data_IF_590821444206
#
_entry.id   IF_590821444206
#
_cell.length_a   1.000
_cell.length_b   1.000
_cell.length_c   1.000
_cell.angle_alpha   90.00
_cell.angle_beta   90.00
_cell.angle_gamma   90.00
#
_symmetry.space_group_name_H-M   'P 1'
#
loop_
_entity.id
_entity.type
_entity.pdbx_description
1 polymer ?
#
# COMPACT_ATOMS: atom_id res chain seq x y z
N UNK A 1 14.96 -5.96 -13.12
CA UNK A 1 14.64 -6.37 -11.84
C UNK A 1 13.91 -5.33 -11.09
N UNK A 2 12.22 -5.20 -10.99
CA UNK A 2 11.43 -4.38 -10.42
C UNK A 2 11.71 -4.43 -8.91
N UNK A 3 12.27 -3.60 -8.16
CA UNK A 3 11.62 -3.18 -6.60
C UNK A 3 11.05 -2.81 -5.52
N UNK A 4 10.28 -3.37 -4.60
CA UNK A 4 9.31 -3.16 -3.69
C UNK A 4 9.93 -2.65 -2.96
N UNK A 5 9.95 -1.31 -2.26
CA UNK A 5 10.64 -1.14 -1.06
C UNK A 5 9.88 -1.16 0.12
N UNK A 6 9.84 -1.78 1.48
CA UNK A 6 8.92 -2.79 2.27
C UNK A 6 9.01 -1.34 3.44
N UNK A 7 9.94 -0.91 3.94
CA UNK A 7 10.53 -0.45 5.26
C UNK A 7 9.13 0.06 5.52
N UNK A 8 7.99 0.82 4.94
CA UNK A 8 6.76 1.13 5.47
C UNK A 8 5.80 0.33 5.66
N UNK A 9 6.15 -0.49 7.22
CA UNK A 9 5.12 -1.70 7.40
C UNK A 9 4.77 -1.38 8.81
N UNK A 10 3.46 -1.78 9.22
CA UNK A 10 3.06 -1.50 10.48
C UNK A 10 3.73 -2.11 11.66
N UNK A 11 4.25 -3.06 11.41
CA UNK A 11 4.62 -4.15 11.97
C UNK A 11 5.94 -3.53 13.07
N UNK A 12 6.70 -2.55 12.00
CA UNK A 12 7.93 -1.90 12.48
C UNK A 12 7.31 -0.87 13.40
N UNK A 13 8.12 -0.78 15.12
CA UNK A 13 8.09 0.06 16.25
C UNK A 13 8.47 1.31 15.86
N UNK A 14 9.41 1.76 14.65
CA UNK A 14 9.31 3.11 14.67
C UNK A 14 8.40 3.53 13.37
N UNK A 15 7.70 2.71 13.18
CA UNK A 15 6.43 3.08 11.62
C UNK A 15 5.17 3.29 12.66
N UNK A 16 4.93 2.94 13.41
CA UNK A 16 4.31 2.30 14.59
C UNK A 16 3.81 3.91 15.39
N UNK A 17 5.15 4.33 15.90
CA UNK A 17 5.36 5.36 16.98
C UNK A 17 4.67 6.19 15.68
N UNK A 18 5.48 6.55 14.63
CA UNK A 18 5.06 7.70 13.89
C UNK A 18 3.92 7.51 13.50
N UNK A 19 3.20 6.72 13.37
CA UNK A 19 1.56 6.89 12.64
C UNK A 19 0.89 7.42 13.48
N UNK A 20 1.63 7.25 15.00
CA UNK A 20 0.74 7.26 16.48
C UNK A 20 0.79 9.32 16.65
N UNK A 21 2.01 9.46 16.55
CA UNK A 21 2.26 10.70 16.46
C UNK A 21 2.48 11.78 15.25
N UNK A 22 1.74 10.74 14.55
CA UNK A 22 1.58 11.64 13.02
C UNK A 22 3.20 12.63 12.63
N UNK A 23 4.25 11.89 12.80
CA UNK A 23 5.27 12.31 12.63
C UNK A 23 5.48 11.90 10.64
N UNK A 24 5.17 13.28 9.97
CA UNK A 24 5.26 13.25 8.49
C UNK A 24 6.45 12.94 8.24
N UNK A 25 7.09 13.77 9.05
CA UNK A 25 9.02 13.53 9.06
C UNK A 25 9.26 12.38 8.34
N UNK A 26 9.02 12.02 9.13
CA UNK A 26 9.81 10.27 9.40
C UNK A 26 9.09 9.50 7.85
N UNK A 27 7.79 9.82 7.87
CA UNK A 27 7.38 9.30 6.25
C UNK A 27 7.90 9.73 4.96
N UNK A 28 8.39 11.02 4.81
CA UNK A 28 8.69 11.81 3.59
C UNK A 28 10.33 11.35 3.78
N UNK A 29 10.80 11.64 4.78
CA UNK A 29 12.58 10.71 4.87
C UNK A 29 12.71 9.47 4.52
N UNK A 30 11.73 8.43 5.25
CA UNK A 30 11.95 7.05 4.93
C UNK A 30 11.28 6.77 3.33
N UNK A 31 10.78 7.30 2.80
CA UNK A 31 9.55 7.14 1.29
C UNK A 31 11.28 7.69 0.55
N UNK A 32 11.83 9.16 0.80
CA UNK A 32 13.07 9.31 -0.12
C UNK A 32 13.84 8.24 0.06
N UNK A 33 14.69 7.54 1.21
CA UNK A 33 15.55 6.60 1.29
C UNK A 33 15.19 5.94 0.59
N UNK A 34 14.03 4.97 0.62
CA UNK A 34 13.82 4.19 -0.20
C UNK A 34 14.17 4.10 -2.16
N UNK A 35 13.17 5.66 -2.19
CA UNK A 35 13.62 5.99 -3.60
C UNK A 35 15.59 5.92 -3.72
N UNK A 36 15.75 6.83 -3.12
CA UNK A 36 17.46 6.54 -3.21
C UNK A 36 18.61 5.16 -3.46
N UNK A 37 17.73 4.14 -2.51
CA UNK A 37 18.15 2.86 -2.99
C UNK A 37 17.62 2.06 -4.17
N UNK A 38 17.18 3.12 -4.99
CA UNK A 38 16.62 2.43 -5.77
C UNK A 38 15.45 1.64 -6.00
N UNK A 39 14.32 2.11 -5.02
CA UNK A 39 12.88 1.34 -5.17
C UNK A 39 12.23 1.55 -6.70
N UNK A 40 11.66 0.90 -7.02
CA UNK A 40 10.55 1.09 -8.57
C UNK A 40 9.40 1.99 -8.09
N UNK A 41 9.10 1.41 -6.58
CA UNK A 41 7.33 1.32 -5.90
C UNK A 41 8.02 0.99 -4.79
N UNK A 42 6.96 1.58 -3.88
CA UNK A 42 7.14 1.65 -2.69
C UNK A 42 5.58 0.47 -1.95
N UNK A 43 5.69 0.12 -1.14
CA UNK A 43 4.97 -0.88 -0.25
C UNK A 43 4.43 -0.08 0.81
N UNK A 44 2.91 0.22 1.43
CA UNK A 44 2.85 0.82 1.92
C UNK A 44 1.40 -0.13 2.92
N UNK A 45 1.86 -0.78 4.11
CA UNK A 45 1.41 -1.43 4.96
C UNK A 45 0.92 -0.98 6.12
N UNK A 46 -0.41 -0.60 6.23
CA UNK A 46 -1.14 0.21 7.49
C UNK A 46 -1.74 -1.11 8.45
N UNK A 47 -1.80 -2.45 7.85
CA UNK A 47 -2.48 -3.87 8.78
C UNK A 47 -3.94 -3.35 8.04
N UNK A 48 -4.59 -4.60 8.69
CA UNK A 48 -6.03 -3.94 8.88
C UNK A 48 -6.83 -2.91 9.19
N UNK A 49 -6.51 -2.10 9.45
CA UNK A 49 -7.01 -1.30 9.90
C UNK A 49 -8.54 -0.78 9.24
N UNK A 50 -9.73 -1.42 10.21
CA UNK A 50 -10.62 -1.75 9.87
C UNK A 50 -11.80 -0.28 9.50
N UNK A 51 -11.03 0.98 11.02
CA UNK A 51 -11.80 1.88 10.86
C UNK A 51 -11.23 3.23 10.32
N UNK A 52 -10.11 3.36 10.49
CA UNK A 52 -9.71 4.77 10.26
C UNK A 52 -8.46 4.62 8.87
N UNK A 53 -8.46 3.03 8.18
CA UNK A 53 -7.58 2.85 6.99
C UNK A 53 -7.74 3.98 5.74
N UNK A 54 -9.14 4.21 5.63
CA UNK A 54 -8.93 5.56 4.26
C UNK A 54 -7.93 6.66 4.66
N UNK A 55 -8.35 7.40 6.15
CA UNK A 55 -7.97 8.32 6.74
C UNK A 55 -6.20 8.79 6.49
N UNK A 56 -6.05 7.30 7.08
CA UNK A 56 -4.81 6.93 7.25
C UNK A 56 -3.72 7.04 6.12
N UNK A 57 -4.40 5.64 4.87
CA UNK A 57 -4.12 5.93 3.61
C UNK A 57 -3.77 7.15 2.87
N UNK A 58 -4.81 8.16 3.18
CA UNK A 58 -4.62 9.72 2.71
C UNK A 58 -3.54 10.43 3.06
N UNK A 59 -3.70 10.49 4.62
CA UNK A 59 -2.66 11.37 5.45
C UNK A 59 -0.69 10.68 4.92
N UNK A 60 -0.74 9.56 5.12
CA UNK A 60 0.44 9.01 4.44
C UNK A 60 0.74 9.23 2.84
N UNK A 61 -0.25 9.18 1.94
CA UNK A 61 0.05 9.30 0.41
C UNK A 61 0.34 10.87 0.56
N UNK A 62 -0.58 12.05 1.75
CA UNK A 62 0.52 13.27 1.26
C UNK A 62 1.77 13.50 1.98
N UNK A 63 2.37 12.76 2.40
CA UNK A 63 3.54 12.65 2.83
C UNK A 63 4.80 11.74 1.67
N UNK A 64 4.09 10.79 1.28
CA UNK A 64 4.90 10.19 0.41
C UNK A 64 4.72 10.54 -0.95
N UNK A 65 3.81 11.40 -1.47
CA UNK A 65 3.67 12.57 -2.52
C UNK A 65 4.34 13.96 -2.75
N UNK A 66 4.58 14.28 -1.36
CA UNK A 66 5.61 15.43 -0.90
C UNK A 66 7.25 14.47 -1.18
N UNK A 67 7.54 13.33 -0.78
CA UNK A 67 8.87 13.22 -0.84
C UNK A 67 9.36 12.41 -2.37
N UNK A 68 8.49 11.92 -2.40
CA UNK A 68 8.70 11.42 -4.07
C UNK A 68 7.43 11.55 -5.27
N UNK A 69 6.99 12.91 -5.38
CA UNK A 69 5.69 13.46 -6.47
C UNK A 69 5.66 11.47 -7.65
N UNK A 70 4.66 11.15 -7.98
CA UNK A 70 4.57 10.14 -8.87
C UNK A 70 5.71 8.98 -8.77
N UNK A 71 5.47 8.30 -7.47
CA UNK A 71 6.04 7.54 -6.90
C UNK A 71 4.53 6.33 -7.23
N UNK A 72 4.97 5.07 -7.55
CA UNK A 72 4.49 3.91 -7.63
C UNK A 72 3.95 3.44 -6.58
N UNK A 73 2.62 3.37 -5.75
CA UNK A 73 2.42 2.74 -4.30
C UNK A 73 2.00 1.45 -4.07
N UNK A 74 2.68 0.52 -3.26
CA UNK A 74 2.03 -1.14 -3.72
C UNK A 74 0.74 -1.19 -2.22
N UNK A 75 0.19 -0.86 -2.16
CA UNK A 75 -1.05 -0.97 -0.75
C UNK A 75 -0.82 -2.18 -0.48
N UNK A 76 -0.62 -2.28 0.97
CA UNK A 76 -0.74 -3.65 1.16
C UNK A 76 -1.17 -3.91 2.65
N UNK A 77 -2.79 -3.74 2.49
CA UNK A 77 -3.64 -3.83 3.08
C UNK A 77 -4.68 -4.76 2.50
N UNK A 78 -5.47 -5.46 3.59
CA UNK A 78 -6.94 -6.65 3.19
C UNK A 78 -8.17 -5.51 3.29
N UNK A 79 -7.84 -4.11 3.41
CA UNK A 79 -9.01 -2.81 3.60
C UNK A 79 -9.45 -2.35 2.23
N UNK A 80 -10.14 -2.68 1.38
CA UNK A 80 -10.29 -2.50 -0.03
C UNK A 80 -10.81 -1.01 0.22
N UNK A 81 -11.67 -0.31 1.50
CA UNK A 81 -12.13 1.10 1.12
C UNK A 81 -10.44 1.52 1.76
N UNK A 82 -9.70 1.29 2.35
CA UNK A 82 -8.09 2.00 2.28
C UNK A 82 -7.53 2.10 0.85
N UNK A 83 -7.49 0.83 0.05
CA UNK A 83 -6.91 0.80 -0.96
C UNK A 83 -7.75 1.81 -1.99
N UNK A 84 -9.20 1.76 -1.89
CA UNK A 84 -9.84 2.78 -2.54
C UNK A 84 -9.48 3.89 -2.52
N UNK A 85 -8.89 4.48 -1.27
CA UNK A 85 -8.90 5.62 -0.65
C UNK A 85 -7.46 6.00 -2.02
N UNK A 86 -6.86 5.13 -1.96
CA UNK A 86 -5.15 5.22 -2.43
C UNK A 86 -5.42 5.52 -3.85
N UNK A 87 -6.26 4.35 -4.69
CA UNK A 87 -6.14 3.98 -5.85
C UNK A 87 -6.65 5.69 -6.13
N UNK A 88 -7.67 6.70 -6.10
CA UNK A 88 -8.45 7.68 -6.31
C UNK A 88 -7.59 8.67 -6.55
N UNK A 89 -6.35 8.45 -5.14
CA UNK A 89 -5.23 9.82 -5.60
C UNK A 89 -3.90 9.62 -6.50
N UNK A 90 -3.81 8.42 -7.11
CA UNK A 90 -2.68 7.65 -7.84
C UNK A 90 -3.20 7.30 -9.09
N UNK A 91 -4.31 6.77 -8.81
CA UNK A 91 -4.91 5.78 -10.11
C UNK A 91 -3.58 4.58 -10.73
N UNK A 92 -3.24 4.49 -11.59
CA UNK A 92 -2.43 3.46 -12.71
C UNK A 92 -1.26 3.69 -12.21
N UNK A 93 -0.62 4.71 -11.08
CA UNK A 93 0.90 4.73 -10.35
C UNK A 93 0.08 3.46 -9.03
N UNK A 94 -0.07 2.64 -9.09
CA UNK A 94 -0.98 1.68 -7.85
C UNK A 94 0.02 -0.02 -8.28
N UNK A 95 -0.25 -0.69 -7.36
CA UNK A 95 -0.40 -1.82 -7.13
C UNK A 95 -1.17 -2.03 -6.00
N UNK A 96 -2.06 -2.79 -6.63
CA UNK A 96 -3.33 -3.51 -5.24
C UNK A 96 -2.23 -4.93 -4.97
N UNK A 97 -2.04 -4.98 -3.36
CA UNK A 97 -1.58 -5.53 -2.54
C UNK A 97 -1.90 -6.39 -1.68
N UNK A 98 -2.91 -7.51 -1.56
CA UNK A 98 -2.72 -8.84 -3.00
C UNK A 98 -4.27 -8.50 -2.74
N UNK A 99 -4.68 -9.62 -3.51
CA UNK A 99 -5.74 -10.80 -4.13
C UNK A 99 -5.14 -12.16 -4.02
N UNK A 100 -6.05 -13.03 -2.94
CA UNK A 100 -6.07 -14.23 -2.88
C UNK A 100 -7.05 -14.90 -4.35
N UNK A 101 -6.83 -16.22 -4.11
CA UNK A 101 -8.04 -17.45 -4.33
C UNK A 101 -8.84 -17.92 -3.65
N UNK A 102 -9.48 -17.25 -2.68
CA UNK A 102 -10.61 -17.37 -2.29
C UNK A 102 -11.78 -16.55 -2.76
N UNK A 103 -12.61 -17.00 -2.84
CA UNK A 103 -14.15 -16.39 -3.92
C UNK A 103 -14.14 -15.52 -3.57
N UNK A 104 -14.48 -14.99 -2.24
CA UNK A 104 -14.41 -13.45 -1.96
C UNK A 104 -14.01 -12.27 -2.61
N UNK A 105 -12.43 -12.70 -2.51
CA UNK A 105 -11.27 -11.80 -2.79
C UNK A 105 -10.96 -11.95 -4.00
N UNK A 106 -11.21 -12.58 -5.18
CA UNK A 106 -11.27 -12.63 -6.46
C UNK A 106 -12.56 -11.90 -7.23
N UNK A 107 -14.02 -11.90 -6.12
CA UNK A 107 -14.80 -11.34 -7.03
C UNK A 107 -14.62 -9.80 -6.73
N UNK A 108 -14.30 -9.07 -5.37
CA UNK A 108 -13.92 -7.86 -4.90
C UNK A 108 -12.55 -7.21 -5.85
N UNK A 109 -11.42 -8.15 -5.87
CA UNK A 109 -10.23 -6.98 -5.22
C UNK A 109 -9.94 -6.93 -7.03
N UNK A 110 -9.95 -7.92 -8.17
CA UNK A 110 -9.58 -7.89 -8.90
C UNK A 110 -10.45 -6.51 -10.04
N UNK A 111 -11.62 -6.47 -9.61
CA UNK A 111 -12.29 -5.65 -10.38
C UNK A 111 -12.34 -4.12 -9.85
N UNK A 112 -11.70 -3.69 -8.77
CA UNK A 112 -11.11 -2.35 -8.28
C UNK A 112 -9.75 -2.19 -8.54
N UNK A 113 -9.23 -2.89 -8.76
CA UNK A 113 -7.55 -2.73 -9.56
C UNK A 113 -8.20 -1.97 -11.04
N UNK A 114 -8.74 -3.31 -11.62
CA UNK A 114 -9.36 -2.89 -13.00
C UNK A 114 -9.68 -1.40 -13.18
N UNK A 115 -11.20 -1.01 -12.46
CA UNK A 115 -11.18 0.12 -12.37
C UNK A 115 -10.20 1.23 -12.45
N UNK A 116 -9.37 1.49 -11.84
CA UNK A 116 -8.13 1.94 -11.84
C UNK A 116 -6.83 2.34 -13.02
N UNK A 117 -6.77 1.07 -13.75
CA UNK A 117 -5.84 0.25 -14.46
C UNK A 117 -4.64 0.52 -13.24
N UNK A 118 -4.69 -0.18 -12.03
CA UNK A 118 -3.91 -0.67 -11.34
C UNK A 118 -3.32 -2.05 -11.86
N UNK A 119 -1.94 -2.24 -11.04
CA UNK A 119 -1.34 -3.55 -11.30
C UNK A 119 -1.90 -4.24 -10.07
N UNK A 120 -2.39 -5.57 -9.78
CA UNK A 120 -2.31 -6.17 -8.89
C UNK A 120 -1.43 -7.37 -8.71
N UNK A 121 -0.76 -7.81 -7.46
CA UNK A 121 -0.50 -9.08 -7.10
C UNK A 121 -1.31 -10.29 -6.95
N UNK A 122 -0.98 -11.07 -7.31
CA UNK A 122 -1.99 -12.17 -7.11
C UNK A 122 -1.26 -13.24 -6.13
N UNK A 123 -1.71 -13.77 -5.17
CA UNK A 123 -0.91 -14.86 -4.45
C UNK A 123 -1.80 -16.40 -4.80
N UNK A 124 -0.90 -16.92 -4.84
CA UNK A 124 -1.53 -18.44 -4.89
C UNK A 124 -1.49 -19.11 -3.69
N UNK A 125 -2.52 -18.34 -3.03
CA UNK A 125 -3.01 -18.71 -1.86
C UNK A 125 -4.45 -19.26 -1.70
N UNK A 126 -5.03 -20.40 -1.36
CA UNK A 126 -6.59 -20.85 -1.16
C UNK A 126 -7.07 -20.62 0.24
N UNK A 127 -8.11 -20.59 0.44
CA UNK A 127 -8.80 -21.06 1.68
C UNK A 127 -7.82 -22.10 2.36
N UNK A 128 -7.75 -23.22 2.12
CA UNK A 128 -7.10 -24.26 2.65
C UNK A 128 -5.63 -23.99 3.24
N UNK A 129 -5.11 -23.13 2.68
CA UNK A 129 -3.52 -22.44 3.20
C UNK A 129 -2.85 -22.30 1.63
N UNK A 130 -0.76 -22.35 1.85
CA UNK A 130 -0.37 -22.37 1.13
C UNK A 130 -0.48 -23.64 0.33
N UNK A 131 -0.37 -24.23 -0.60
CA UNK A 131 -0.06 -25.25 -1.87
C UNK A 131 1.22 -26.03 -1.20
#
# INVERSE_FOLDING_TARGET
MYKIGENIHIISPKVKQALEDRDGSFFVKLTQNQKEAGADAIDLNIGPRKKDGPEVVDWLLDCMQEAVPGMTISFDTTNLAAIETGLKRVGSNAIVNSTSAEEERLNNVPPLAAKYDAKLIALCLEKSGIP
#
